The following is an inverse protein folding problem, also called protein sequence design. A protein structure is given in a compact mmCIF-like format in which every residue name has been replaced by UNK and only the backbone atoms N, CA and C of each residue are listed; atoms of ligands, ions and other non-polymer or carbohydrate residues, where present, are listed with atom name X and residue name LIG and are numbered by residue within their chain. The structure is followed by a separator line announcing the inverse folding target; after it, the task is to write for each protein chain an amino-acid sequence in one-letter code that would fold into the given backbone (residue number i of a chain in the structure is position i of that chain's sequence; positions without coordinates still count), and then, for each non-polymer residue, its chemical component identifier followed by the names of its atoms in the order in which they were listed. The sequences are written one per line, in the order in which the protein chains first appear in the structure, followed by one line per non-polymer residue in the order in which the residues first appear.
data_IF_001462322314
#
_entry.id   IF_001462322314
#
_cell.length_a   1.000
_cell.length_b   1.000
_cell.length_c   1.000
_cell.angle_alpha   90.00
_cell.angle_beta   90.00
_cell.angle_gamma   90.00
#
_symmetry.space_group_name_H-M   'P 1'
#
loop_
_entity.id
_entity.type
_entity.pdbx_description
1 polymer ?
#
# COMPACT_ATOMS: atom_id res chain seq x y z
N UNK A 1 4.85 -13.60 18.64
CA UNK A 1 4.91 -11.74 17.92
C UNK A 1 3.68 -11.98 18.15
N UNK A 2 3.40 -10.31 18.35
CA UNK A 2 2.08 -9.82 18.12
C UNK A 2 2.32 -9.13 16.72
N UNK A 3 0.54 -8.78 16.86
CA UNK A 3 0.57 -7.98 15.35
C UNK A 3 0.98 -7.06 14.85
N UNK A 4 0.97 -6.28 16.30
CA UNK A 4 1.79 -4.76 16.50
C UNK A 4 2.57 -5.09 16.04
N UNK A 5 4.11 -5.76 16.59
CA UNK A 5 5.37 -6.09 16.39
C UNK A 5 5.75 -6.42 14.99
N UNK A 6 4.60 -6.58 14.26
CA UNK A 6 4.46 -7.19 13.15
C UNK A 6 4.66 -6.05 12.19
N UNK A 7 3.59 -5.15 12.10
CA UNK A 7 3.14 -3.99 11.68
C UNK A 7 4.03 -2.71 11.69
N UNK A 8 4.85 -2.86 12.91
CA UNK A 8 5.85 -1.53 12.89
C UNK A 8 6.28 -1.32 12.47
N UNK A 9 7.06 -2.48 10.99
CA UNK A 9 7.95 -2.58 9.77
C UNK A 9 7.10 -0.71 8.94
N UNK A 10 5.98 -0.99 8.79
CA UNK A 10 5.10 0.08 7.83
C UNK A 10 5.15 1.37 8.24
N UNK A 11 5.13 1.38 9.66
CA UNK A 11 4.79 2.32 10.45
C UNK A 11 6.41 3.52 10.21
N UNK A 12 7.58 2.47 10.59
CA UNK A 12 8.61 3.05 10.40
C UNK A 12 8.91 3.59 9.04
N UNK A 13 8.34 2.69 7.94
CA UNK A 13 8.51 2.47 6.35
C UNK A 13 8.15 4.27 6.23
N UNK A 14 6.96 4.22 6.56
CA UNK A 14 5.88 5.28 6.11
C UNK A 14 6.59 6.97 7.07
N UNK A 15 6.80 6.86 7.69
CA UNK A 15 7.20 7.68 8.55
C UNK A 15 8.17 9.31 8.24
N UNK A 16 8.87 9.43 7.08
CA UNK A 16 9.21 10.34 6.50
C UNK A 16 8.82 9.68 5.09
N UNK A 17 8.10 9.23 4.64
CA UNK A 17 7.51 9.51 2.60
C UNK A 17 5.89 9.43 2.74
N UNK A 18 5.32 9.06 3.42
CA UNK A 18 4.38 9.25 3.67
C UNK A 18 3.48 10.22 2.75
N UNK A 19 3.95 11.38 3.20
CA UNK A 19 3.41 12.54 2.91
C UNK A 19 3.59 13.17 1.40
N UNK A 20 4.62 12.87 1.15
CA UNK A 20 5.40 12.67 -0.28
C UNK A 20 4.90 11.68 -1.30
N UNK A 21 4.31 10.48 -0.63
CA UNK A 21 3.98 9.66 -1.77
C UNK A 21 2.33 9.90 -1.74
N UNK A 22 1.66 10.69 -1.01
CA UNK A 22 0.58 11.39 -1.13
C UNK A 22 0.20 12.75 -1.78
N UNK A 23 1.33 13.49 -1.62
CA UNK A 23 1.25 14.46 -2.69
C UNK A 23 1.33 13.98 -4.09
N UNK A 24 2.53 12.56 -4.22
CA UNK A 24 2.57 12.31 -5.43
C UNK A 24 1.75 11.42 -6.21
N UNK A 25 0.43 10.95 -5.40
CA UNK A 25 -1.00 10.10 -5.46
C UNK A 25 -1.64 11.57 -6.02
N UNK A 26 -1.94 12.65 -5.02
CA UNK A 26 -2.79 13.69 -5.47
C UNK A 26 -2.55 14.21 -6.91
N UNK A 27 -1.21 14.34 -7.28
CA UNK A 27 -0.70 14.94 -8.76
C UNK A 27 -0.76 14.01 -9.96
N UNK A 28 -1.11 12.66 -9.23
CA UNK A 28 -1.63 12.03 -10.41
C UNK A 28 -0.14 11.78 -10.90
N UNK A 29 0.98 10.75 -10.50
CA UNK A 29 2.13 10.78 -10.96
C UNK A 29 3.44 10.52 -9.41
N UNK A 30 3.40 9.24 -9.58
CA UNK A 30 4.51 8.55 -8.76
C UNK A 30 5.65 9.12 -9.05
N UNK A 31 6.38 9.43 -8.47
CA UNK A 31 8.14 10.03 -8.25
C UNK A 31 8.80 8.99 -7.64
N UNK A 32 8.74 8.57 -6.82
CA UNK A 32 9.41 8.36 -5.22
C UNK A 32 8.87 6.52 -5.42
N UNK A 33 9.96 5.95 -4.24
CA UNK A 33 10.00 4.22 -3.93
C UNK A 33 9.16 4.11 -2.57
N UNK A 34 7.85 4.11 -2.87
CA UNK A 34 6.69 3.78 -1.80
C UNK A 34 5.98 2.63 -2.01
N UNK A 35 6.26 2.02 -3.17
CA UNK A 35 4.47 1.35 -3.41
C UNK A 35 4.25 0.03 -2.58
N UNK A 36 5.80 -0.31 -1.72
CA UNK A 36 5.65 -2.04 -1.01
C UNK A 36 5.08 -1.81 0.55
N UNK A 37 4.85 -0.36 0.57
CA UNK A 37 4.76 -0.08 2.32
C UNK A 37 3.46 1.01 2.19
N UNK A 38 3.46 1.61 0.97
CA UNK A 38 1.98 2.41 0.97
C UNK A 38 0.77 1.49 0.42
N UNK A 39 1.01 0.40 -0.46
CA UNK A 39 0.10 -0.53 -0.94
C UNK A 39 0.64 -1.93 -1.09
N UNK A 40 0.60 -2.35 0.28
CA UNK A 40 1.19 -3.61 0.42
C UNK A 40 0.35 -4.75 -0.43
N UNK A 41 0.99 -5.45 -0.33
CA UNK A 41 0.31 -7.22 -1.47
C UNK A 41 0.94 -8.20 -0.49
N UNK A 42 -0.13 -9.41 -0.77
CA UNK A 42 0.15 -10.52 -0.38
C UNK A 42 1.73 -10.99 -0.50
N UNK A 43 2.43 -11.48 0.35
CA UNK A 43 4.06 -11.96 -0.04
C UNK A 43 3.92 -12.97 -0.81
N UNK A 44 5.43 -13.34 -1.44
CA UNK A 44 5.34 -14.28 -2.46
C UNK A 44 4.67 -13.66 -3.84
N UNK A 45 3.79 -13.11 -3.69
CA UNK A 45 3.60 -12.13 -5.39
C UNK A 45 4.96 -10.78 -5.86
N UNK A 46 5.93 -10.58 -5.19
CA UNK A 46 7.27 -9.66 -5.32
C UNK A 46 8.21 -10.69 -4.94
N UNK A 47 9.16 -11.05 -6.23
CA UNK A 47 10.47 -11.42 -6.15
C UNK A 47 11.53 -10.55 -5.51
N UNK A 48 11.31 -9.65 -5.32
CA UNK A 48 12.48 -8.53 -4.54
C UNK A 48 12.56 -8.99 -3.07
N UNK A 49 13.60 -8.95 -2.27
CA UNK A 49 13.78 -8.77 -0.69
C UNK A 49 12.85 -7.95 0.06
N UNK A 50 12.89 -6.40 -0.57
CA UNK A 50 11.85 -5.93 -0.18
C UNK A 50 10.19 -5.88 -0.53
N UNK A 51 9.87 -6.42 -1.96
CA UNK A 51 8.44 -6.97 -1.93
C UNK A 51 8.58 -8.47 -0.74
N UNK A 52 9.07 -9.45 -0.41
CA UNK A 52 9.32 -10.04 0.33
C UNK A 52 9.12 -9.49 2.14
N UNK A 53 9.89 -8.75 2.14
CA UNK A 53 10.00 -7.97 4.09
C UNK A 53 8.14 -7.27 3.88
N UNK A 54 7.93 -6.41 2.91
CA UNK A 54 6.70 -5.93 3.11
C UNK A 54 5.76 -6.22 2.77
N UNK A 55 5.51 -8.08 1.96
CA UNK A 55 4.70 -8.29 1.92
C UNK A 55 3.70 -8.72 3.19
N UNK A 56 2.24 -8.67 2.96
CA UNK A 56 1.65 -9.22 3.99
C UNK A 56 1.65 -11.14 4.04
N UNK A 57 2.33 -11.42 4.96
CA UNK A 57 1.53 -12.69 5.25
C UNK A 57 0.88 -13.49 5.12
N UNK A 58 -0.61 -12.74 5.43
CA UNK A 58 -1.94 -13.50 5.74
C UNK A 58 -3.02 -12.69 5.46
N UNK A 59 -4.69 -12.94 5.14
CA UNK A 59 -5.38 -12.43 5.62
C UNK A 59 -5.62 -11.85 7.21
N UNK A 60 -5.18 -12.12 8.34
CA UNK A 60 -5.07 -11.98 9.39
C UNK A 60 -4.31 -10.46 9.47
N UNK A 61 -3.10 -10.29 8.95
CA UNK A 61 -2.43 -9.55 9.27
C UNK A 61 -2.73 -8.28 8.25
N UNK A 62 -3.65 -8.52 7.25
CA UNK A 62 -4.12 -7.36 6.31
C UNK A 62 -5.46 -6.79 7.01
N UNK A 63 -6.45 -7.51 7.87
CA UNK A 63 -7.26 -7.32 8.84
C UNK A 63 -6.48 -6.72 9.26
N UNK A 64 -5.61 -6.81 10.19
CA UNK A 64 -4.83 -6.11 11.50
C UNK A 64 -4.16 -4.97 11.08
N UNK A 65 -3.33 -4.96 9.52
CA UNK A 65 -3.31 -3.56 8.76
C UNK A 65 -4.17 -2.56 8.93
N UNK A 66 -5.23 -2.74 8.44
CA UNK A 66 -6.39 -2.00 8.10
C UNK A 66 -7.06 -1.51 9.26
N UNK A 67 -7.21 -2.42 10.15
CA UNK A 67 -7.83 -1.84 11.75
C UNK A 67 -6.88 -0.79 12.59
N UNK A 68 -5.61 -1.06 12.16
CA UNK A 68 -4.49 -0.22 12.96
C UNK A 68 -4.88 1.31 12.50
N UNK A 69 -4.81 2.04 13.40
CA UNK A 69 -5.36 3.25 13.72
C UNK A 69 -4.72 4.27 12.99
N UNK A 70 -3.38 4.30 12.90
CA UNK A 70 -2.23 5.32 11.71
C UNK A 70 -2.48 4.16 9.98
N UNK A 71 -2.13 3.16 10.06
CA UNK A 71 -1.58 2.45 8.31
C UNK A 71 -3.27 2.49 7.62
N UNK A 72 -4.25 1.62 8.52
CA UNK A 72 -5.29 1.69 7.81
C UNK A 72 -6.60 3.50 7.45
N UNK A 73 -6.18 4.37 8.53
CA UNK A 73 -6.30 5.60 7.49
C UNK A 73 -5.52 6.12 6.61
N UNK A 74 -4.24 6.09 6.86
CA UNK A 74 -3.27 5.99 5.36
C UNK A 74 -3.35 5.21 4.17
N UNK A 75 -4.27 4.00 4.12
CA UNK A 75 -4.24 3.67 3.35
C UNK A 75 -5.45 3.89 2.48
N UNK A 76 -6.89 4.27 3.45
CA UNK A 76 -7.87 4.68 2.81
C UNK A 76 -7.65 6.22 2.11
N UNK A 77 -7.28 7.04 2.96
CA UNK A 77 -6.52 8.01 2.08
C UNK A 77 -5.77 8.33 0.63
N UNK A 78 -5.14 7.16 0.80
CA UNK A 78 -4.22 6.88 -0.32
C UNK A 78 -5.59 6.61 -1.31
N UNK A 79 -6.29 5.48 -1.42
CA UNK A 79 -7.09 5.20 -2.33
C UNK A 79 -7.69 5.91 -2.60
N UNK A 80 -8.93 6.47 -1.54
CA UNK A 80 -9.17 8.08 -1.62
C UNK A 80 -8.57 9.17 -3.12
N UNK A 81 -7.52 9.49 -2.86
CA UNK A 81 -6.90 10.10 -3.38
C UNK A 81 -6.81 9.87 -5.08
N UNK A 82 -6.24 8.58 -5.38
CA UNK A 82 -6.45 7.97 -6.81
C UNK A 82 -7.76 7.58 -6.94
N UNK A 83 -8.79 7.46 -6.27
CA UNK A 83 -10.22 7.64 -6.94
C UNK A 83 -10.51 9.48 -7.72
N UNK A 84 -10.01 9.99 -6.47
CA UNK A 84 -10.15 11.63 -6.62
C UNK A 84 -9.89 11.98 -8.39
N UNK A 85 -8.77 11.35 -8.87
CA UNK A 85 -7.58 11.49 -10.32
C UNK A 85 -8.65 11.53 -11.25
N UNK A 86 -8.72 12.35 -12.24
CA UNK A 86 -9.34 12.51 -13.67
C UNK A 86 -8.88 11.43 -14.24
N UNK A 87 -7.76 10.65 -14.15
CA UNK A 87 -7.36 9.80 -15.36
C UNK A 87 -8.06 8.15 -13.92
N UNK A 88 -8.66 7.59 -15.39
CA UNK A 88 -9.13 6.07 -14.93
C UNK A 88 -7.98 4.93 -15.50
N UNK A 89 -6.84 5.38 -15.83
CA UNK A 89 -5.53 4.34 -16.43
C UNK A 89 -4.63 4.55 -14.89
N UNK A 90 -4.57 3.42 -13.73
CA UNK A 90 -3.37 3.21 -12.94
C UNK A 90 -2.04 3.33 -13.49
N UNK A 91 -1.60 3.17 -14.56
CA UNK A 91 -0.86 2.80 -15.50
C UNK A 91 -0.09 4.02 -15.62
N UNK A 92 -0.96 5.06 -15.93
CA UNK A 92 -0.63 6.88 -16.22
C UNK A 92 -0.27 7.40 -14.83
N UNK A 93 -0.44 6.52 -14.05
CA UNK A 93 -0.35 7.71 -12.48
C UNK A 93 1.19 7.08 -12.05
N UNK A 94 0.97 5.59 -12.06
CA UNK A 94 1.68 4.87 -11.02
C UNK A 94 3.18 3.65 -12.11
N UNK A 95 2.86 3.68 -13.45
CA UNK A 95 3.66 2.76 -14.73
C UNK A 95 3.06 1.34 -14.44
N UNK A 96 3.20 0.82 -15.09
CA UNK A 96 2.84 -0.94 -15.32
C UNK A 96 2.84 -1.69 -14.28
N UNK A 97 4.11 -1.86 -13.86
CA UNK A 97 4.51 -3.05 -12.60
C UNK A 97 3.78 -2.17 -11.37
N UNK A 98 3.64 -1.08 -11.00
CA UNK A 98 3.52 -0.54 -9.97
C UNK A 98 1.54 -0.46 -10.26
N UNK A 99 1.15 -0.63 -11.33
CA UNK A 99 -0.30 -0.51 -11.39
C UNK A 99 -0.81 -2.25 -11.41
N UNK A 100 -0.18 -2.90 -11.38
CA UNK A 100 -0.36 -4.74 -10.98
C UNK A 100 -0.04 -4.96 -9.71
N UNK A 101 0.32 -4.07 -9.11
CA UNK A 101 0.51 -4.41 -7.34
C UNK A 101 -0.46 -3.72 -6.82
N UNK A 102 -0.75 -2.72 -7.13
CA UNK A 102 -1.86 -1.74 -6.80
C UNK A 102 -3.29 -2.52 -6.63
N UNK A 103 -3.16 -3.25 -7.99
CA UNK A 103 -4.52 -4.35 -7.92
C UNK A 103 -4.33 -5.55 -6.87
N UNK A 104 -3.05 -5.79 -6.77
CA UNK A 104 -3.36 -7.25 -6.21
C UNK A 104 -3.13 -6.53 -4.30
N UNK A 105 -3.01 -5.45 -3.89
CA UNK A 105 -3.04 -4.99 -3.03
C UNK A 105 -4.46 -4.58 -2.68
N UNK A 106 -5.18 -3.85 -3.49
CA UNK A 106 -6.84 -3.42 -3.36
C UNK A 106 -7.76 -5.01 -3.27
N UNK A 107 -7.54 -5.72 -4.09
CA UNK A 107 -7.69 -7.05 -3.94
C UNK A 107 -7.22 -7.84 -2.74
N UNK A 108 -6.74 -8.06 -1.76
CA UNK A 108 -6.23 -8.15 -0.82
C UNK A 108 -6.69 -7.66 0.45
N UNK A 109 -7.47 -6.47 0.13
CA UNK A 109 -7.58 -5.53 0.96
C UNK A 109 -9.45 -5.36 1.04
N UNK A 110 -9.53 -5.66 0.35
CA UNK A 110 -11.38 -6.17 -0.43
C UNK A 110 -11.73 -6.92 0.43
N UNK A 111 -10.62 -8.04 -0.22
CA UNK A 111 -11.27 -10.04 0.87
C UNK A 111 -10.50 -9.63 2.39
N UNK A 112 -9.55 -8.82 3.33
CA UNK A 112 -9.54 -8.40 4.60
C UNK A 112 -10.81 -7.43 4.89
N UNK A 113 -11.82 -6.50 4.34
CA UNK A 113 -12.62 -6.08 4.86
C UNK A 113 -13.80 -5.90 3.94
N UNK A 114 -14.92 -7.10 3.69
CA UNK A 114 -15.71 -7.17 2.63
C UNK A 114 -16.67 -6.07 2.48
#
# INVERSE_FOLDING_TARGET
MTADATLARFVEAQAEIYDTALAEIRAGAKRSHWMWFIFPQLRGLGQSPTAHYYGIASLAEARAYLAHGLLGTRYLECVSALQALRSQDPAAVLGSVDATKLRSSLTLFEWADP
#
